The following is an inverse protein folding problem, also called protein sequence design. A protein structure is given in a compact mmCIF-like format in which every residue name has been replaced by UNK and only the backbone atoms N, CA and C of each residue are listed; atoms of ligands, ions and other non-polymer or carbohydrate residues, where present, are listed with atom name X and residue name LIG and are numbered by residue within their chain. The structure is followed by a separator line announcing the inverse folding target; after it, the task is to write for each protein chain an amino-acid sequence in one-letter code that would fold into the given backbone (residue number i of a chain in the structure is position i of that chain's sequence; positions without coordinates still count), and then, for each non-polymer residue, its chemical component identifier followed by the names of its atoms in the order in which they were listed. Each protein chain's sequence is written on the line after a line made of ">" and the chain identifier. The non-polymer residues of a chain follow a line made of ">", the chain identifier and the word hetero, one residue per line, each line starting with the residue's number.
data_IF_580969294066
#
_entry.id   IF_580969294066
#
_cell.length_a   1.000
_cell.length_b   1.000
_cell.length_c   1.000
_cell.angle_alpha   90.00
_cell.angle_beta   90.00
_cell.angle_gamma   90.00
#
_symmetry.space_group_name_H-M   'P 1'
#
loop_
_entity.id
_entity.type
_entity.pdbx_description
1 polymer ?
#
# COMPACT_ATOMS: atom_id res chain seq x y z
N UNK A 1 9.02 -17.05 -5.29
CA UNK A 1 10.36 -15.24 -5.38
C UNK A 1 10.46 -14.38 -6.84
N UNK A 2 10.06 -13.38 -6.23
CA UNK A 2 9.92 -12.31 -6.67
C UNK A 2 11.37 -11.16 -6.92
N UNK A 3 12.09 -11.40 -8.38
CA UNK A 3 13.54 -10.52 -8.38
C UNK A 3 12.90 -9.18 -7.04
N UNK A 4 14.20 -8.85 -6.65
CA UNK A 4 14.09 -7.58 -6.08
C UNK A 4 14.02 -6.68 -6.54
N UNK A 5 13.84 -6.07 -7.65
CA UNK A 5 13.50 -5.32 -8.72
C UNK A 5 11.61 -5.27 -8.98
N UNK A 6 11.33 -6.35 -9.18
CA UNK A 6 9.69 -6.97 -9.48
C UNK A 6 8.76 -6.77 -8.05
N UNK A 7 9.80 -7.15 -7.07
CA UNK A 7 9.17 -6.95 -5.64
C UNK A 7 9.08 -5.17 -5.31
N UNK A 8 9.96 -4.74 -5.97
CA UNK A 8 9.71 -2.75 -5.55
C UNK A 8 8.49 -2.56 -6.53
N UNK A 9 8.68 -2.95 -7.69
CA UNK A 9 7.86 -2.76 -8.29
C UNK A 9 6.24 -2.82 -8.42
N UNK A 10 5.89 -4.20 -7.36
CA UNK A 10 4.95 -4.44 -6.71
C UNK A 10 4.27 -4.12 -5.44
N UNK A 11 5.48 -3.06 -4.91
CA UNK A 11 5.23 -2.52 -3.38
C UNK A 11 4.85 -0.85 -4.04
N UNK A 12 5.05 -0.39 -5.27
CA UNK A 12 5.01 0.85 -5.68
C UNK A 12 3.36 1.05 -6.17
N UNK A 13 2.68 -0.29 -6.28
CA UNK A 13 1.93 -0.37 -7.29
C UNK A 13 0.92 -0.79 -6.57
N UNK A 14 0.81 -1.55 -5.00
CA UNK A 14 0.30 -1.68 -4.05
C UNK A 14 0.12 -0.46 -2.80
N UNK A 15 1.00 0.62 -3.13
CA UNK A 15 1.32 1.59 -2.27
C UNK A 15 -0.15 2.91 -2.81
N UNK A 16 0.51 2.86 -3.98
CA UNK A 16 -0.39 3.77 -4.98
C UNK A 16 -1.97 3.24 -4.98
N UNK A 17 -2.04 1.84 -4.84
CA UNK A 17 -3.40 1.36 -4.69
C UNK A 17 -4.11 1.79 -3.20
N UNK A 18 -3.14 1.79 -2.13
CA UNK A 18 -3.68 2.29 -0.62
C UNK A 18 -3.66 3.52 -1.07
N UNK A 19 -3.03 5.15 -1.31
CA UNK A 19 -3.24 6.10 -1.48
C UNK A 19 -4.82 6.87 -2.04
N UNK A 20 -4.80 5.57 -3.11
CA UNK A 20 -6.14 5.67 -3.30
C UNK A 20 -7.40 5.56 -2.82
N UNK A 21 -7.27 4.75 -2.13
CA UNK A 21 -8.62 4.35 -1.06
C UNK A 21 -9.49 5.49 -0.45
N UNK A 22 -10.84 5.32 -0.32
CA UNK A 22 -11.35 6.44 -0.11
C UNK A 22 -11.94 5.87 1.60
N UNK A 23 -12.61 6.96 2.34
CA UNK A 23 -12.54 6.40 3.80
C UNK A 23 -14.14 5.38 3.73
N UNK A 24 -14.57 5.11 2.26
CA UNK A 24 -15.52 3.86 2.72
C UNK A 24 -15.45 2.56 1.96
N UNK A 25 -14.34 2.47 1.26
CA UNK A 25 -13.77 2.03 1.09
C UNK A 25 -12.89 0.95 2.02
N UNK A 26 -11.93 2.00 3.12
CA UNK A 26 -11.30 1.80 3.82
C UNK A 26 -12.50 0.57 4.82
N UNK A 27 -13.35 1.08 5.58
CA UNK A 27 -14.33 0.96 6.16
C UNK A 27 -14.80 -0.98 5.58
N UNK A 28 -15.45 -0.51 4.57
CA UNK A 28 -15.94 -1.57 4.23
C UNK A 28 -15.32 -3.30 3.81
N UNK A 29 -13.46 -3.14 3.73
CA UNK A 29 -12.52 -3.91 4.05
C UNK A 29 -12.00 -3.66 5.26
N UNK A 30 -12.67 -3.14 6.51
CA UNK A 30 -12.15 -3.33 7.82
C UNK A 30 -10.60 -2.87 7.98
N UNK A 31 -10.06 -2.03 7.08
CA UNK A 31 -8.96 -1.02 7.21
C UNK A 31 -9.02 0.30 8.15
N UNK A 32 -8.04 0.30 9.04
CA UNK A 32 -7.63 1.42 9.73
C UNK A 32 -6.99 2.34 8.37
N UNK A 33 -8.10 3.70 8.45
CA UNK A 33 -7.15 4.59 7.49
C UNK A 33 -5.78 5.68 8.25
N UNK A 34 -5.45 5.01 9.51
CA UNK A 34 -4.28 5.65 10.15
C UNK A 34 -3.19 4.41 9.62
N UNK A 35 -3.17 3.38 9.76
CA UNK A 35 -2.33 2.19 9.14
C UNK A 35 -2.46 2.35 7.49
N UNK A 36 -3.63 2.10 6.83
CA UNK A 36 -3.45 2.66 5.41
C UNK A 36 -2.38 3.73 5.06
N UNK A 37 -2.44 5.05 5.73
CA UNK A 37 -1.68 6.23 5.20
C UNK A 37 -0.24 5.71 5.97
N UNK A 38 0.39 5.32 6.83
CA UNK A 38 1.47 4.77 7.25
C UNK A 38 1.86 3.61 6.39
N UNK A 39 1.24 2.71 5.58
CA UNK A 39 2.05 1.29 4.73
C UNK A 39 1.73 2.13 3.18
N UNK A 40 0.73 3.37 2.76
CA UNK A 40 1.09 3.68 1.87
C UNK A 40 2.19 4.91 1.68
N UNK A 41 2.54 5.51 2.52
CA UNK A 41 3.93 6.61 2.81
C UNK A 41 5.32 5.70 2.98
N UNK A 42 5.02 4.56 3.02
CA UNK A 42 6.62 3.87 2.96
C UNK A 42 7.04 3.87 1.59
N UNK A 43 8.38 3.80 1.30
CA UNK A 43 9.41 4.18 0.57
C UNK A 43 9.27 2.25 -0.16
N UNK A 44 9.33 2.51 -1.44
CA UNK A 44 9.25 1.09 -2.40
C UNK A 44 9.75 0.23 -2.08
N UNK A 45 11.55 0.05 -1.56
CA UNK A 45 12.30 -1.06 -1.04
C UNK A 45 12.08 -1.21 0.24
N UNK A 46 11.09 -0.38 0.76
CA UNK A 46 11.55 -0.87 2.62
C UNK A 46 10.17 -2.09 2.70
N UNK A 47 9.93 -2.67 4.25
CA UNK A 47 8.66 -3.23 4.20
C UNK A 47 8.29 -2.56 5.14
#
# INVERSE_FOLDING_TARGET
>A
MLQVPQLWLQRLFWRSDLAMLDLEQMRDCGLDPAIVREEADKPFWRD
#
